data_IF_560208138202
#
_entry.id   IF_560208138202
#
_cell.length_a   1.000
_cell.length_b   1.000
_cell.length_c   1.000
_cell.angle_alpha   90.00
_cell.angle_beta   90.00
_cell.angle_gamma   90.00
#
_symmetry.space_group_name_H-M   'P 1'
#
loop_
_entity.id
_entity.type
_entity.pdbx_description
1 polymer ?
#
# COMPACT_ATOMS: atom_id res chain seq x y z
N UNK A 1 -17.71 8.41 3.20
CA UNK A 1 -16.97 7.96 3.57
C UNK A 1 -15.60 9.22 3.33
N UNK A 2 -14.59 9.54 4.21
CA UNK A 2 -13.21 10.10 3.50
C UNK A 2 -12.33 9.07 3.53
N UNK A 3 -11.52 9.50 2.57
CA UNK A 3 -10.09 8.54 2.14
C UNK A 3 -9.43 8.06 3.75
N UNK A 4 -8.92 9.31 4.48
CA UNK A 4 -8.65 8.62 5.70
C UNK A 4 -8.94 8.31 6.56
N UNK A 5 -10.39 8.35 6.49
CA UNK A 5 -11.37 7.14 7.52
C UNK A 5 -11.47 6.33 6.83
N UNK A 6 -11.34 5.65 5.64
CA UNK A 6 -11.36 4.56 4.94
C UNK A 6 -10.04 3.57 4.88
N UNK A 7 -9.22 4.63 5.46
CA UNK A 7 -7.75 3.95 5.62
C UNK A 7 -7.63 3.20 6.92
N UNK A 8 -8.44 4.08 8.00
CA UNK A 8 -8.74 3.84 9.40
C UNK A 8 -9.03 2.65 9.69
N UNK A 9 -10.23 2.15 8.57
CA UNK A 9 -11.14 1.05 8.68
C UNK A 9 -10.36 -0.23 7.93
N UNK A 10 -9.49 0.07 7.42
CA UNK A 10 -8.84 -0.98 6.78
C UNK A 10 -8.09 -1.53 8.14
N UNK A 11 -7.32 -0.69 7.89
CA UNK A 11 -6.19 -1.24 9.49
C UNK A 11 -6.98 -1.59 10.76
N UNK A 12 -8.20 -1.04 11.14
CA UNK A 12 -9.08 -2.14 11.74
C UNK A 12 -9.33 -3.76 11.46
N UNK A 13 -9.85 -3.47 9.90
CA UNK A 13 -10.11 -4.96 8.92
C UNK A 13 -8.72 -5.58 9.44
N UNK A 14 -7.80 -5.32 8.85
CA UNK A 14 -6.37 -6.39 9.14
C UNK A 14 -6.31 -6.77 10.83
N UNK A 15 -6.71 -6.08 11.50
CA UNK A 15 -5.96 -6.52 12.79
C UNK A 15 -7.28 -7.47 13.57
N UNK A 16 -8.42 -7.21 13.00
CA UNK A 16 -9.77 -8.20 13.21
C UNK A 16 -9.45 -9.49 12.62
N UNK A 17 -8.74 -9.73 10.93
CA UNK A 17 -7.74 -10.38 10.31
C UNK A 17 -7.06 -11.31 11.51
N UNK A 18 -6.69 -10.46 12.35
CA UNK A 18 -5.32 -11.45 12.66
C UNK A 18 -3.75 -10.97 12.74
N UNK A 19 -3.81 -9.65 11.77
CA UNK A 19 -2.80 -9.41 11.71
C UNK A 19 -2.89 -7.45 11.98
N UNK A 20 -2.43 -7.69 13.17
CA UNK A 20 -2.34 -6.25 14.03
C UNK A 20 -1.00 -5.18 13.56
N UNK A 21 -1.58 -4.10 13.23
CA UNK A 21 -0.34 -3.42 12.96
C UNK A 21 0.65 -3.29 13.97
N UNK A 22 2.19 -3.45 13.89
CA UNK A 22 3.51 -2.28 14.94
C UNK A 22 3.54 -1.53 14.51
N UNK A 23 3.28 -1.01 12.93
CA UNK A 23 3.76 0.66 12.61
C UNK A 23 3.04 1.11 11.69
N UNK A 24 2.54 2.38 11.41
CA UNK A 24 2.14 3.04 10.48
C UNK A 24 2.02 4.16 10.00
N UNK A 25 2.33 4.56 9.09
CA UNK A 25 2.40 5.69 8.26
C UNK A 25 1.46 6.74 8.58
N UNK A 26 2.02 8.07 8.98
CA UNK A 26 0.75 9.06 8.53
C UNK A 26 0.02 8.80 7.01
N UNK A 27 -1.45 9.65 7.25
CA UNK A 27 -1.96 9.98 5.35
C UNK A 27 -0.68 10.42 4.94
N UNK A 28 -0.71 10.16 3.60
CA UNK A 28 -0.15 10.36 2.41
C UNK A 28 -1.40 10.95 1.36
N UNK A 29 -1.22 11.70 0.45
CA UNK A 29 -2.01 12.59 -0.51
C UNK A 29 -1.24 12.27 -1.53
N UNK A 30 -1.67 11.61 -2.90
CA UNK A 30 -1.33 11.74 -4.60
C UNK A 30 -2.40 12.28 -5.47
N UNK A 31 -2.06 13.05 -6.44
CA UNK A 31 -2.98 13.68 -7.56
C UNK A 31 -2.51 12.31 -7.90
N UNK A 32 -4.62 12.00 -8.89
CA UNK A 32 -4.58 10.86 -9.37
C UNK A 32 -4.10 11.10 -10.87
N UNK A 33 -3.35 10.11 -11.71
CA UNK A 33 -2.36 9.79 -12.80
C UNK A 33 -3.59 9.40 -14.11
N UNK A 34 -3.28 9.60 -15.03
CA UNK A 34 -3.00 10.82 -15.64
C UNK A 34 -3.45 11.94 -14.96
N UNK A 35 -2.71 13.16 -15.56
CA UNK A 35 -3.67 14.41 -15.46
C UNK A 35 -4.78 15.03 -15.37
N UNK A 36 -5.61 14.13 -16.27
CA UNK A 36 -7.02 14.54 -17.51
C UNK A 36 -7.80 13.77 -16.40
N UNK A 37 -7.07 12.70 -15.42
CA UNK A 37 -8.47 12.54 -14.20
C UNK A 37 -8.71 13.07 -13.41
N UNK A 38 -7.59 14.06 -13.00
CA UNK A 38 -8.40 15.13 -11.94
C UNK A 38 -9.29 16.63 -12.60
N UNK A 39 -8.67 16.56 -14.22
CA UNK A 39 -9.54 17.57 -14.86
C UNK A 39 -10.82 16.82 -15.22
N UNK A 40 -11.43 15.67 -14.58
CA UNK A 40 -12.54 14.60 -15.15
C UNK A 40 -12.59 14.87 -14.06
N UNK A 41 -12.84 15.58 -12.79
CA UNK A 41 -13.29 15.53 -11.52
C UNK A 41 -12.71 14.83 -10.45
N UNK A 42 -11.96 13.50 -10.73
CA UNK A 42 -11.43 12.33 -10.05
C UNK A 42 -10.34 12.85 -8.52
N UNK A 43 -11.23 12.55 -7.64
CA UNK A 43 -10.65 12.95 -6.47
C UNK A 43 -9.22 12.17 -6.13
N UNK A 44 -8.15 13.15 -5.30
CA UNK A 44 -6.52 12.28 -4.91
C UNK A 44 -6.96 10.99 -4.27
N UNK A 45 -5.83 10.15 -4.30
CA UNK A 45 -5.95 9.08 -3.57
C UNK A 45 -5.06 9.34 -2.63
N UNK A 46 -5.84 8.37 -1.33
CA UNK A 46 -5.01 8.81 0.12
C UNK A 46 -4.51 7.49 0.36
N UNK A 47 -2.64 6.97 0.70
CA UNK A 47 -2.06 6.09 0.99
C UNK A 47 -1.75 6.41 2.09
N UNK A 48 -1.09 5.10 2.93
CA UNK A 48 -0.54 4.68 3.71
C UNK A 48 0.09 3.35 3.16
N UNK A 49 1.21 3.16 4.51
CA UNK A 49 2.07 2.18 4.67
C UNK A 49 1.82 1.45 6.11
N UNK A 50 1.77 0.03 6.42
CA UNK A 50 1.63 -0.54 7.73
C UNK A 50 3.01 -1.66 7.55
N UNK A 51 3.09 -2.01 8.87
CA UNK A 51 3.70 -3.06 9.08
C UNK A 51 2.97 -4.00 10.35
N UNK A 52 3.35 -5.26 9.79
CA UNK A 52 1.96 -6.17 10.64
C UNK A 52 3.41 -7.64 10.83
N UNK A 53 2.66 -8.16 12.08
CA UNK A 53 3.72 -9.34 12.29
C UNK A 53 2.44 -10.60 11.55
N UNK A 54 3.21 -10.75 10.45
CA UNK A 54 2.10 -12.16 9.51
C UNK A 54 2.28 -13.40 10.39
N UNK A 55 3.07 -13.62 11.62
CA UNK A 55 3.04 -14.81 12.20
C UNK A 55 3.79 -16.00 11.41
N UNK A 56 3.00 -17.25 11.36
CA UNK A 56 3.81 -18.33 10.54
C UNK A 56 3.14 -18.32 8.98
N UNK A 57 2.29 -17.42 8.92
CA UNK A 57 1.24 -17.30 7.60
C UNK A 57 2.70 -17.19 6.32
N UNK A 58 2.66 -18.07 5.34
CA UNK A 58 3.37 -17.92 4.40
C UNK A 58 2.93 -16.35 3.40
N UNK A 59 3.71 -15.83 2.35
CA UNK A 59 3.57 -14.79 1.44
C UNK A 59 2.10 -14.89 0.63
N UNK A 60 1.69 -16.10 0.30
CA UNK A 60 0.76 -16.77 -0.28
C UNK A 60 -1.09 -16.25 0.56
N UNK A 61 -0.80 -16.73 1.86
CA UNK A 61 -1.88 -16.94 2.75
C UNK A 61 -1.53 -14.94 3.49
N UNK A 62 -0.90 -14.71 3.21
CA UNK A 62 -1.42 -12.86 3.60
C UNK A 62 -1.92 -12.22 1.87
N UNK A 63 -1.61 -12.51 0.96
CA UNK A 63 -1.72 -12.20 -0.04
C UNK A 63 -3.43 -12.02 0.12
N UNK A 64 -3.89 -13.69 -0.16
CA UNK A 64 -5.40 -14.30 -0.05
C UNK A 64 -5.79 -13.80 1.14
N UNK A 65 -5.07 -13.11 1.94
CA UNK A 65 -5.99 -12.30 3.15
C UNK A 65 -6.32 -11.06 2.28
N UNK A 66 -5.34 -10.56 2.36
CA UNK A 66 -6.09 -8.85 1.79
C UNK A 66 -6.57 -9.21 0.74
N UNK A 67 -7.12 -9.88 -0.18
CA UNK A 67 -8.02 -9.86 -0.88
C UNK A 67 -9.48 -10.21 -0.03
N UNK A 68 -9.75 -10.79 0.79
CA UNK A 68 -10.79 -11.08 0.99
C UNK A 68 -10.87 -9.89 1.97
N UNK A 69 -10.14 -9.20 2.83
CA UNK A 69 -10.47 -7.60 3.12
C UNK A 69 -11.14 -6.91 1.93
N UNK A 70 -10.30 -6.43 0.81
CA UNK A 70 -11.00 -5.53 0.02
C UNK A 70 -12.08 -6.45 -1.12
N UNK A 71 -12.38 -7.30 -1.00
CA UNK A 71 -13.99 -7.93 -1.15
C UNK A 71 -14.54 -7.43 -0.33
N UNK A 72 -14.49 -7.27 1.27
CA UNK A 72 -15.13 -6.95 2.01
C UNK A 72 -15.81 -5.33 1.85
N UNK A 73 -14.46 -4.68 1.53
CA UNK A 73 -14.73 -3.31 1.85
C UNK A 73 -15.70 -2.85 0.00
N UNK A 74 -16.12 -3.53 -0.67
CA UNK A 74 -16.98 -3.78 -1.42
C UNK A 74 -15.96 -3.61 -3.09
N UNK A 75 -15.36 -4.54 -3.07
CA UNK A 75 -14.39 -4.56 -4.66
C UNK A 75 -15.73 -5.13 -5.31
N UNK A 76 -16.33 -4.41 -5.97
CA UNK A 76 -17.91 -4.87 -6.60
C UNK A 76 -17.02 -4.63 -8.41
N UNK A 77 -16.66 -5.68 -8.79
CA UNK A 77 -16.45 -5.80 -10.27
C UNK A 77 -16.87 -5.45 -11.60
N UNK A 78 -17.82 -4.34 -11.05
CA UNK A 78 -18.77 -3.40 -11.98
C UNK A 78 -18.51 -2.64 -13.26
N UNK A 79 -16.83 -2.13 -13.28
CA UNK A 79 -16.68 -1.67 -14.16
C UNK A 79 -15.02 -1.49 -13.76
N UNK A 80 -13.87 -2.02 -14.88
CA UNK A 80 -13.12 -1.93 -15.02
C UNK A 80 -11.61 -0.86 -14.47
N UNK A 81 -12.32 0.62 -14.55
CA UNK A 81 -11.79 2.15 -14.15
C UNK A 81 -12.80 2.64 -13.06
N UNK A 82 -13.62 1.78 -12.78
CA UNK A 82 -14.53 2.26 -11.56
C UNK A 82 -13.71 2.42 -10.49
N UNK A 83 -14.34 3.82 -9.56
CA UNK A 83 -13.39 4.44 -8.34
C UNK A 83 -12.86 3.30 -7.37
N UNK A 84 -11.97 2.50 -7.29
CA UNK A 84 -11.66 1.50 -6.15
C UNK A 84 -12.00 2.20 -4.99
N UNK A 85 -12.45 1.54 -3.69
CA UNK A 85 -12.54 1.95 -2.87
C UNK A 85 -11.70 1.44 -2.00
N UNK A 86 -11.21 0.49 -1.98
CA UNK A 86 -9.89 0.09 -1.10
C UNK A 86 -8.84 -0.94 -2.04
N UNK A 87 -7.48 -0.48 -2.39
CA UNK A 87 -6.25 -1.25 -2.44
C UNK A 87 -5.86 -1.73 -1.73
N UNK A 88 -5.09 -2.89 -1.62
CA UNK A 88 -3.88 -3.17 -0.58
C UNK A 88 -3.47 -4.64 -0.93
N UNK A 89 -1.88 -3.49 -1.65
CA UNK A 89 -0.49 -4.24 -1.96
C UNK A 89 0.09 -4.96 -0.99
N UNK A 90 0.37 -6.33 -0.97
CA UNK A 90 1.48 -6.53 -0.17
C UNK A 90 2.84 -6.05 -0.93
N UNK A 91 3.34 -5.15 -0.04
CA UNK A 91 5.07 -4.61 -0.48
C UNK A 91 6.04 -5.60 -0.93
N UNK A 92 6.25 -6.16 0.72
CA UNK A 92 7.24 -6.66 0.95
C UNK A 92 7.13 -7.68 2.10
N UNK A 93 7.87 -8.99 2.08
CA UNK A 93 7.70 -10.00 3.34
C UNK A 93 9.12 -10.23 3.66
N UNK A 94 9.82 -10.11 5.09
CA UNK A 94 10.62 -10.69 5.43
C UNK A 94 11.24 -11.77 5.02
N UNK A 95 12.75 -12.07 4.78
CA UNK A 95 13.42 -13.31 4.28
C UNK A 95 12.34 -14.16 2.72
N UNK A 96 11.38 -13.07 2.09
CA UNK A 96 10.78 -13.23 1.23
C UNK A 96 11.48 -12.67 -0.16
N UNK A 97 11.85 -13.00 -1.11
CA UNK A 97 11.74 -12.34 -2.67
C UNK A 97 12.02 -13.57 -3.84
N UNK A 98 10.63 -13.12 -4.66
CA UNK A 98 10.85 -13.78 -5.72
C UNK A 98 9.46 -13.78 -6.05
N UNK A 99 8.75 -15.34 -7.15
CA UNK A 99 7.51 -14.79 -7.44
C UNK A 99 6.01 -16.37 -7.12
N UNK A 100 5.06 -15.85 -6.55
CA UNK A 100 4.55 -16.96 -5.97
C UNK A 100 2.83 -16.75 -6.45
N UNK A 101 2.46 -17.77 -6.57
CA UNK A 101 0.92 -17.52 -7.31
C UNK A 101 0.96 -18.29 -8.96
N UNK A 102 -0.43 -17.84 -9.29
CA UNK A 102 -0.63 -18.73 -10.66
C UNK A 102 -1.01 -20.26 -11.18
N UNK A 103 -2.26 -20.42 -11.76
CA UNK A 103 -3.34 -19.62 -12.64
C UNK A 103 -4.31 -19.36 -12.18
N UNK A 104 -4.88 -17.98 -12.60
CA UNK A 104 -6.71 -17.37 -12.15
C UNK A 104 -6.03 -15.92 -11.91
N UNK A 105 -5.45 -15.75 -10.70
CA UNK A 105 -5.45 -14.25 -10.48
C UNK A 105 -4.01 -13.62 -11.11
N UNK A 106 -2.85 -14.24 -11.47
CA UNK A 106 -2.12 -14.18 -12.34
C UNK A 106 -0.86 -14.04 -11.12
N UNK A 107 0.32 -13.53 -11.29
CA UNK A 107 1.84 -13.89 -10.62
C UNK A 107 1.88 -12.82 -9.59
N UNK A 108 2.05 -13.14 -8.28
CA UNK A 108 2.70 -11.88 -7.30
C UNK A 108 4.01 -12.45 -7.23
N UNK A 109 4.55 -10.98 -7.22
CA UNK A 109 5.89 -10.89 -7.29
C UNK A 109 6.45 -9.90 -5.81
N UNK A 110 7.14 -10.49 -5.01
CA UNK A 110 7.91 -9.62 -4.43
C UNK A 110 9.16 -9.22 -4.01
N UNK A 111 9.66 -8.30 -3.86
CA UNK A 111 9.16 -6.63 -2.95
C UNK A 111 8.29 -6.59 -4.85
N UNK A 112 7.46 -5.87 -3.86
CA UNK A 112 6.43 -5.26 -5.30
C UNK A 112 7.42 -4.70 -6.29
N UNK A 113 7.04 -4.94 -7.52
CA UNK A 113 7.61 -4.95 -8.75
C UNK A 113 7.91 -3.31 -8.76
N UNK A 114 7.30 -2.49 -8.33
CA UNK A 114 7.05 -0.98 -9.19
C UNK A 114 7.18 0.03 -7.52
N UNK A 115 7.48 -0.60 -6.27
CA UNK A 115 7.52 -0.15 -5.43
C UNK A 115 8.32 1.25 -5.14
N UNK A 116 9.71 1.01 -5.95
CA UNK A 116 10.85 1.93 -6.06
C UNK A 116 10.42 2.80 -7.04
N UNK A 117 9.34 2.68 -7.56
CA UNK A 117 8.87 3.38 -8.83
C UNK A 117 7.74 4.98 -8.16
N UNK A 118 7.64 4.33 -6.90
CA UNK A 118 6.49 5.39 -6.50
C UNK A 118 6.73 6.19 -4.92
N UNK A 119 6.65 7.25 -5.30
CA UNK A 119 6.37 8.48 -4.15
C UNK A 119 5.67 8.04 -2.99
N UNK A 120 4.28 7.69 -3.44
CA UNK A 120 3.52 7.73 -2.44
C UNK A 120 3.33 5.75 -1.91
N UNK A 121 4.75 5.12 -2.22
CA UNK A 121 4.49 4.08 -1.47
C UNK A 121 6.20 4.22 -0.73
N UNK A 122 6.76 5.01 -1.26
CA UNK A 122 8.63 5.44 -0.59
C UNK A 122 8.52 6.41 0.84
N UNK A 123 7.60 6.88 0.32
CA UNK A 123 7.17 7.94 1.51
C UNK A 123 6.85 7.61 2.71
N UNK A 124 5.58 6.50 2.79
CA UNK A 124 5.35 6.42 4.18
C UNK A 124 5.68 5.26 4.85
N UNK A 125 6.57 4.60 3.47
CA UNK A 125 7.26 3.19 4.17
C UNK A 125 9.11 3.68 4.43
N UNK A 126 9.08 4.79 4.40
CA UNK A 126 10.38 5.69 4.87
C UNK A 126 9.88 6.12 6.38
N UNK A 127 8.87 6.42 6.96
CA UNK A 127 8.31 6.53 7.80
C UNK A 127 8.14 5.55 8.93
N UNK A 128 7.85 4.29 8.40
CA UNK A 128 7.21 3.02 9.29
C UNK A 128 8.73 2.19 8.65
N UNK A 129 9.34 2.15 8.34
CA UNK A 129 10.85 1.49 8.43
C UNK A 129 11.79 1.94 7.75
N UNK A 130 12.11 3.15 8.18
CA UNK A 130 13.50 3.98 7.49
C UNK A 130 14.55 3.35 7.06
N UNK A 131 15.50 2.11 8.19
CA UNK A 131 16.48 1.48 8.08
C UNK A 131 15.77 0.25 7.40
N UNK A 132 15.10 -0.21 6.54
CA UNK A 132 14.63 -0.72 5.81
C UNK A 132 15.16 -1.05 4.17
N UNK A 133 16.04 -2.15 3.88
CA UNK A 133 16.50 -2.22 2.62
C UNK A 133 15.96 -3.33 2.18
N UNK A 134 15.52 -3.03 0.35
CA UNK A 134 14.97 -3.45 -0.30
C UNK A 134 16.11 -4.28 -0.67
N UNK A 135 15.51 -5.67 -0.91
CA UNK A 135 16.02 -6.81 -0.91
C UNK A 135 17.05 -7.21 -2.15
N UNK A 136 16.75 -6.65 -3.23
CA UNK A 136 17.43 -6.88 -4.46
C UNK A 136 18.23 -5.26 -4.77
N UNK A 137 17.93 -4.05 -4.42
CA UNK A 137 18.53 -2.43 -4.93
C UNK A 137 19.15 -3.03 -3.64
N UNK A 138 19.47 -2.84 -2.07
CA UNK A 138 20.23 -2.90 -1.69
C UNK A 138 20.24 -1.38 -0.95
N UNK A 139 18.95 -0.12 -1.30
CA UNK A 139 18.58 0.83 -0.93
C UNK A 139 17.13 0.94 0.19
N UNK A 140 17.70 1.88 1.09
CA UNK A 140 16.24 2.36 1.26
C UNK A 140 15.65 3.02 0.98
N UNK A 141 14.33 3.45 1.59
CA UNK A 141 13.03 4.19 1.10
C UNK A 141 13.55 5.13 0.93
N UNK A 142 14.45 6.20 2.11
CA UNK A 142 14.95 7.29 1.67
C UNK A 142 16.00 7.58 0.05
N UNK A 143 16.72 6.69 0.04
CA UNK A 143 17.78 6.76 -1.37
C UNK A 143 17.00 6.75 -2.51
N UNK A 144 15.96 5.48 -2.63
CA UNK A 144 14.85 5.23 -3.57
C UNK A 144 14.03 6.49 -4.11
N UNK A 145 13.93 7.30 -2.66
CA UNK A 145 13.12 8.55 -3.20
C UNK A 145 13.33 9.45 -3.47
N UNK A 146 15.00 9.55 -3.26
CA UNK A 146 15.81 10.53 -3.75
C UNK A 146 15.96 10.75 -5.33
N UNK A 147 16.18 9.51 -6.03
CA UNK A 147 16.04 8.74 -7.17
C UNK A 147 15.05 8.88 -8.23
N UNK A 148 14.06 9.05 -7.38
CA UNK A 148 12.84 9.66 -8.68
C UNK A 148 12.16 10.61 -9.06
N UNK A 149 13.48 12.03 -8.29
CA UNK A 149 13.44 13.32 -8.32
C UNK A 149 11.88 14.02 -7.76
N UNK A 150 11.22 14.80 -8.25
CA UNK A 150 10.12 15.18 -8.06
C UNK A 150 8.91 14.42 -7.27
N UNK A 151 8.52 14.26 -6.22
CA UNK A 151 8.00 13.93 -5.39
C UNK A 151 6.79 13.21 -5.74
N UNK A 152 6.60 12.88 -7.38
CA UNK A 152 5.40 12.42 -7.94
C UNK A 152 3.82 13.41 -7.82
N UNK A 153 3.70 14.12 -6.80
CA UNK A 153 2.86 15.15 -6.14
C UNK A 153 2.81 14.30 -4.87
N UNK A 154 2.98 13.34 -4.51
CA UNK A 154 2.87 12.52 -2.95
C UNK A 154 3.20 14.05 -2.01
N UNK A 155 2.35 13.48 -1.06
CA UNK A 155 2.76 14.69 -0.19
C UNK A 155 2.10 13.93 1.65
N UNK A 156 2.88 14.36 2.80
CA UNK A 156 2.36 14.00 3.87
C UNK A 156 0.96 14.88 4.52
N UNK A 157 0.00 14.27 4.88
CA UNK A 157 -1.33 15.23 5.36
C UNK A 157 -0.97 15.29 6.73
N UNK A 158 -0.21 14.30 7.57
CA UNK A 158 -0.12 14.07 8.80
C UNK A 158 -1.01 13.29 9.03
N UNK A 159 -1.42 12.89 10.80
CA UNK A 159 -1.39 11.32 11.14
C UNK A 159 -3.04 10.90 10.83
N UNK A 160 -2.67 9.76 11.34
CA UNK A 160 -3.75 8.68 10.62
C UNK A 160 -4.61 9.49 11.99
N UNK A 161 -6.01 8.94 11.45
CA UNK A 161 -6.93 9.54 12.63
C UNK A 161 -7.00 9.00 13.56
N UNK A 162 -7.01 9.12 14.86
CA UNK A 162 -7.81 8.18 16.01
C UNK A 162 -6.28 7.13 16.26
N UNK A 163 -5.04 7.36 15.91
CA UNK A 163 -3.88 7.03 16.34
C UNK A 163 -3.30 8.26 17.25
N UNK A 164 -3.70 8.64 18.32
CA UNK A 164 -4.10 9.07 19.52
C UNK A 164 -3.21 8.52 20.66
#
# INVERSE_FOLDING_TARGET
MSGPALLVQAIEALKQAGLPSRRHSGVWETEPWPPSLREAGQHAFFNAVVEVDPGDRAPQALYALLREIEIAFGRERRERWGPRTLDLDLLSVDGFAGVFGGAGAGPVVLPHPRLQERAFVLGPLGEVAPDWLHPILQATPAEMLRLLGENQGARLLGPLPGAG
#
